data_IF_179710172245
#
_entry.id   IF_179710172245
#
_cell.length_a   1.000
_cell.length_b   1.000
_cell.length_c   1.000
_cell.angle_alpha   90.00
_cell.angle_beta   90.00
_cell.angle_gamma   90.00
#
_symmetry.space_group_name_H-M   'P 1'
#
loop_
_entity.id
_entity.type
_entity.pdbx_description
1 polymer ?
#
# COMPACT_ATOMS: atom_id res chain seq x y z
N UNK A 1 8.54 3.71 -6.09
CA UNK A 1 8.01 2.83 -5.24
C UNK A 1 6.61 2.45 -5.38
N UNK A 2 6.48 0.96 -5.81
CA UNK A 2 5.43 0.71 -6.83
C UNK A 2 4.30 -0.28 -5.76
N UNK A 3 3.34 -0.92 -6.17
CA UNK A 3 2.83 -1.50 -5.43
C UNK A 3 1.87 -1.95 -6.14
N UNK A 4 0.77 -3.78 -5.92
CA UNK A 4 -0.42 -4.05 -6.44
C UNK A 4 -0.81 -4.93 -5.04
N UNK A 5 -1.95 -5.50 -5.73
CA UNK A 5 -2.61 -6.47 -5.18
C UNK A 5 -2.60 -7.51 -5.09
N UNK A 6 -2.38 -8.34 -4.78
CA UNK A 6 -2.36 -9.99 -5.14
C UNK A 6 -2.70 -11.07 -3.57
N UNK A 7 -2.39 -12.08 -3.77
CA UNK A 7 -3.19 -13.03 -2.47
C UNK A 7 -1.81 -14.07 -2.29
N UNK A 8 -2.53 -14.11 -0.77
CA UNK A 8 -1.60 -14.93 0.15
C UNK A 8 -1.77 -15.88 1.12
N UNK A 9 -2.21 -17.09 0.53
CA UNK A 9 -2.50 -17.92 1.32
C UNK A 9 -4.01 -17.84 0.89
N UNK A 10 -4.61 -17.50 -0.71
CA UNK A 10 -5.99 -17.22 -0.66
C UNK A 10 -6.42 -15.97 -0.30
N UNK A 11 -5.83 -14.93 0.40
CA UNK A 11 -6.44 -14.36 0.91
C UNK A 11 -5.94 -13.23 -0.10
N UNK A 12 -6.62 -11.59 -0.08
CA UNK A 12 -6.32 -10.59 -0.64
C UNK A 12 -5.15 -9.58 0.25
N UNK A 13 -3.87 -9.29 -0.26
CA UNK A 13 -2.91 -8.59 -0.08
C UNK A 13 -2.43 -7.15 -0.94
N UNK A 14 -1.79 -6.68 -0.09
CA UNK A 14 -1.19 -5.54 -0.59
C UNK A 14 0.23 -5.32 -1.15
N UNK A 15 0.83 -5.28 -2.10
CA UNK A 15 2.29 -5.60 -2.21
C UNK A 15 2.65 -4.49 -2.12
N UNK A 16 4.24 -3.85 -1.68
CA UNK A 16 4.52 -2.88 -2.17
C UNK A 16 6.02 -2.91 -2.16
N UNK A 17 6.47 -2.44 -3.43
CA UNK A 17 8.00 -2.62 -3.27
C UNK A 17 9.08 -0.96 -3.66
N UNK A 18 9.69 -1.41 -2.86
CA UNK A 18 10.70 -0.16 -2.62
C UNK A 18 12.05 -0.35 -3.89
N UNK A 19 12.46 0.54 -4.72
CA UNK A 19 13.64 0.18 -5.93
C UNK A 19 14.45 1.59 -5.19
N UNK A 20 14.12 2.12 -4.07
CA UNK A 20 15.06 3.52 -3.91
C UNK A 20 16.05 2.37 -3.33
N UNK A 21 16.96 3.84 -2.57
CA UNK A 21 17.82 3.40 -1.49
C UNK A 21 18.01 3.77 -0.12
N UNK A 22 16.61 4.43 -0.18
CA UNK A 22 15.85 4.70 1.83
C UNK A 22 14.97 4.34 1.66
N UNK A 23 14.83 3.83 2.71
CA UNK A 23 13.79 3.19 3.41
C UNK A 23 12.50 4.05 3.09
N UNK A 24 11.36 3.11 3.35
CA UNK A 24 10.11 3.87 3.05
C UNK A 24 9.17 3.50 4.07
N UNK A 25 8.21 4.31 4.71
CA UNK A 25 7.63 4.76 6.32
C UNK A 25 6.31 4.47 5.78
N UNK A 26 5.17 4.24 5.56
CA UNK A 26 4.09 4.09 4.99
C UNK A 26 2.75 4.19 6.65
N UNK A 27 2.41 5.13 6.45
CA UNK A 27 1.05 5.43 7.06
C UNK A 27 -0.01 6.11 6.49
N UNK A 28 -1.32 5.90 7.14
CA UNK A 28 -2.30 6.21 7.00
C UNK A 28 -2.87 5.92 5.69
N UNK A 29 -2.62 4.62 5.42
CA UNK A 29 -2.72 4.08 4.18
C UNK A 29 -4.17 3.50 4.15
N UNK A 30 -4.36 3.47 2.49
CA UNK A 30 -6.09 3.43 2.10
C UNK A 30 -5.80 2.88 0.61
N UNK A 31 -7.08 2.03 0.51
CA UNK A 31 -7.31 1.52 -1.21
C UNK A 31 -8.93 1.56 -1.53
N UNK A 32 -8.67 2.15 -2.75
CA UNK A 32 -9.70 2.48 -3.47
C UNK A 32 -10.30 1.88 -4.52
N UNK A 33 -11.51 1.07 -4.60
CA UNK A 33 -12.13 0.24 -5.11
C UNK A 33 -13.36 0.85 -5.59
N UNK A 34 -13.42 0.36 -7.12
CA UNK A 34 -15.40 1.33 -7.11
C UNK A 34 -15.75 2.57 -7.09
N UNK A 35 -15.11 3.76 -6.23
CA UNK A 35 -15.25 4.66 -6.37
C UNK A 35 -15.22 4.91 -4.58
N UNK A 36 -14.95 3.55 -3.64
CA UNK A 36 -15.08 3.70 -2.46
C UNK A 36 -13.66 3.55 -1.96
N UNK A 37 -12.99 4.45 -0.61
CA UNK A 37 -12.04 4.50 -0.31
C UNK A 37 -12.14 3.59 1.36
N UNK A 38 -11.12 2.64 1.34
CA UNK A 38 -11.27 1.70 2.43
C UNK A 38 -9.79 1.84 3.03
N UNK A 39 -10.23 1.72 4.72
CA UNK A 39 -8.62 2.41 5.30
C UNK A 39 -8.07 0.95 6.14
N UNK A 40 -7.04 1.06 4.96
CA UNK A 40 -5.67 -0.15 5.72
C UNK A 40 -4.90 -0.03 6.63
N UNK A 41 -4.52 0.84 7.07
CA UNK A 41 -3.96 1.33 8.65
C UNK A 41 -4.04 2.79 8.52
N UNK A 42 -4.46 3.34 10.02
CA UNK A 42 -5.48 4.69 10.37
C UNK A 42 -3.97 5.20 10.97
N UNK A 43 -2.76 4.45 11.08
CA UNK A 43 -1.33 4.87 11.58
C UNK A 43 0.09 4.72 10.74
N UNK A 44 1.05 3.99 11.17
CA UNK A 44 1.41 3.46 10.82
C UNK A 44 1.23 2.18 10.40
N UNK A 45 1.66 1.54 9.08
CA UNK A 45 1.19 0.23 8.72
C UNK A 45 2.47 -0.28 8.31
N UNK A 46 3.79 0.41 8.36
CA UNK A 46 4.94 -0.17 8.52
C UNK A 46 6.14 0.01 7.76
N UNK A 47 7.29 -0.93 7.19
CA UNK A 47 8.17 0.15 6.88
C UNK A 47 8.30 -1.05 5.33
N UNK A 48 9.05 -0.14 4.15
CA UNK A 48 9.67 -1.16 3.37
C UNK A 48 11.28 -0.63 2.81
N UNK A 49 11.98 -1.85 3.47
CA UNK A 49 13.21 -1.82 3.18
C UNK A 49 14.04 -1.21 1.43
N UNK A 50 14.86 -0.35 1.46
CA UNK A 50 15.47 -0.75 0.26
C UNK A 50 15.69 -1.75 -0.59
N UNK A 51 15.44 -1.74 -1.54
CA UNK A 51 15.10 -2.72 -2.67
C UNK A 51 14.75 -4.12 -2.06
N UNK A 52 13.14 -4.03 -1.39
CA UNK A 52 12.33 -5.08 -0.60
C UNK A 52 11.14 -4.76 -1.28
N UNK A 53 10.66 -5.90 -0.97
CA UNK A 53 9.28 -5.84 -0.80
C UNK A 53 8.55 -6.55 -0.02
N UNK A 54 7.30 -5.98 0.09
CA UNK A 54 6.72 -6.11 1.72
C UNK A 54 5.45 -6.13 1.40
N UNK A 55 4.35 -6.79 1.98
CA UNK A 55 3.48 -7.51 1.61
C UNK A 55 2.16 -7.60 3.12
N UNK A 56 1.05 -6.78 2.98
CA UNK A 56 0.03 -7.06 4.07
C UNK A 56 -1.12 -7.14 3.92
N UNK A 57 -1.90 -7.74 4.89
CA UNK A 57 -3.19 -8.01 4.37
C UNK A 57 -4.00 -7.42 4.04
N UNK A 58 -5.18 -7.06 3.25
CA UNK A 58 -6.32 -6.25 2.52
C UNK A 58 -7.52 -6.26 3.17
N UNK A 59 -8.18 -5.41 3.94
CA UNK A 59 -9.16 -5.58 4.64
C UNK A 59 -10.34 -6.08 3.47
N UNK A 60 -11.62 -6.77 4.08
CA UNK A 60 -12.52 -7.93 3.52
C UNK A 60 -13.27 -7.22 2.70
N UNK A 61 -13.28 -7.28 1.37
CA UNK A 61 -13.82 -6.38 0.29
C UNK A 61 -13.42 -5.70 -0.76
N UNK A 62 -12.49 -5.96 -0.69
CA UNK A 62 -11.22 -5.32 -1.40
C UNK A 62 -10.98 -6.24 -2.34
N UNK A 63 -10.88 -6.58 -3.31
CA UNK A 63 -10.23 -7.16 -4.30
C UNK A 63 -9.25 -6.43 -5.47
N UNK A 64 -9.77 -5.69 -5.77
CA UNK A 64 -8.84 -4.93 -6.94
C UNK A 64 -8.59 -3.56 -7.10
N UNK A 65 -8.11 -3.41 -5.96
CA UNK A 65 -7.85 -1.97 -5.91
C UNK A 65 -7.42 -1.08 -6.92
N UNK A 66 -7.72 0.56 -7.22
CA UNK A 66 -7.52 0.86 -8.33
C UNK A 66 -6.65 2.22 -7.88
N UNK A 67 -6.80 2.39 -6.96
CA UNK A 67 -5.59 3.92 -6.38
C UNK A 67 -5.38 3.25 -4.62
N UNK A 68 -4.20 3.38 -4.61
CA UNK A 68 -3.52 3.54 -3.05
C UNK A 68 -3.29 4.88 -2.91
N UNK A 69 -3.63 5.34 -1.51
CA UNK A 69 -3.14 6.70 -1.04
C UNK A 69 -2.34 6.58 0.54
N UNK A 70 -1.37 7.21 0.36
CA UNK A 70 -0.61 7.05 2.22
C UNK A 70 0.31 7.88 2.42
N UNK A 71 0.68 8.19 3.70
CA UNK A 71 1.77 9.05 3.58
C UNK A 71 2.95 8.61 3.86
N UNK A 72 3.95 8.89 3.31
CA UNK A 72 5.37 8.95 2.86
C UNK A 72 6.17 9.27 3.85
N UNK A 73 7.15 8.29 4.55
CA UNK A 73 7.63 9.29 6.04
C UNK A 73 7.77 10.45 6.27
N UNK A 74 6.54 10.47 6.86
CA UNK A 74 5.53 11.33 7.69
C UNK A 74 5.90 13.05 6.97
N UNK A 75 5.58 12.84 5.78
CA UNK A 75 5.14 14.17 4.78
C UNK A 75 3.92 14.17 5.35
N UNK A 76 3.79 15.38 4.68
CA UNK A 76 2.58 16.16 5.10
C UNK A 76 1.53 15.97 3.62
N UNK A 77 2.41 15.51 2.60
CA UNK A 77 1.73 15.43 1.31
C UNK A 77 1.43 14.00 1.00
N UNK A 78 0.16 13.87 1.06
CA UNK A 78 -0.18 12.45 0.61
C UNK A 78 0.20 11.97 -0.73
N UNK A 79 0.80 10.63 -0.83
CA UNK A 79 0.81 10.11 -1.64
C UNK A 79 -0.17 9.33 -2.31
N UNK A 80 -0.24 8.84 -3.77
CA UNK A 80 -1.44 8.44 -4.57
C UNK A 80 -0.82 8.07 -5.79
N UNK A 81 -1.03 6.40 -5.97
CA UNK A 81 -0.89 5.93 -7.26
C UNK A 81 -1.74 4.63 -7.27
N UNK A 82 -1.79 4.48 -8.91
CA UNK A 82 -1.97 3.19 -9.62
C UNK A 82 -1.53 2.03 -8.99
N UNK A 83 -1.83 0.74 -9.14
CA UNK A 83 -1.31 -0.59 -8.53
C UNK A 83 -0.17 -0.64 -10.23
N UNK A 84 1.38 -0.94 -10.28
CA UNK A 84 2.05 -1.73 -11.55
C UNK A 84 1.68 -3.07 -11.77
N UNK A 85 1.52 -3.05 -12.99
CA UNK A 85 1.42 -4.48 -13.11
C UNK A 85 2.75 -5.74 -13.33
#
# INVERSE_FOLDING_TARGET
MGWRGTQEGGHPALEVRNKGDVHVRLSQVALEQGGQKRTVADGLLGYVLPNSTRSWPIPTGIRQPSRMSAQINARDTQWQSTPVN
#
